data_IF_741378005239
#
_entry.id   IF_741378005239
#
_cell.length_a   1.000
_cell.length_b   1.000
_cell.length_c   1.000
_cell.angle_alpha   90.00
_cell.angle_beta   90.00
_cell.angle_gamma   90.00
#
_symmetry.space_group_name_H-M   'P 1'
#
loop_
_entity.id
_entity.type
_entity.pdbx_description
1 polymer ?
#
# COMPACT_ATOMS: atom_id res chain seq x y z
N UNK A 1 4.13 -18.93 8.13
CA UNK A 1 3.70 -19.19 6.85
C UNK A 1 5.63 -19.64 5.86
N UNK A 2 5.44 -20.41 4.88
CA UNK A 2 6.64 -20.52 4.05
C UNK A 2 6.53 -20.00 2.91
N UNK A 3 8.01 -18.64 2.68
CA UNK A 3 7.51 -17.64 1.52
C UNK A 3 9.14 -18.10 0.88
N UNK A 4 8.76 -18.78 -0.31
CA UNK A 4 9.69 -18.45 -1.17
C UNK A 4 10.06 -17.56 -2.09
N UNK A 5 11.35 -17.25 -1.70
CA UNK A 5 12.09 -16.12 -2.31
C UNK A 5 13.15 -16.49 -3.84
N UNK A 6 13.02 -16.01 -4.59
CA UNK A 6 14.05 -16.19 -6.00
C UNK A 6 15.19 -15.54 -5.75
N UNK A 7 16.17 -15.46 -5.75
CA UNK A 7 17.57 -14.36 -5.46
C UNK A 7 18.66 -15.13 -6.65
N UNK A 8 18.64 -14.10 -7.87
CA UNK A 8 19.79 -14.28 -8.59
C UNK A 8 20.70 -13.82 -8.16
N UNK A 9 22.09 -14.21 -8.46
CA UNK A 9 23.49 -14.12 -7.87
C UNK A 9 24.38 -13.98 -9.39
N UNK A 10 24.76 -12.84 -10.19
CA UNK A 10 25.80 -12.20 -11.36
C UNK A 10 26.78 -12.02 -10.55
N UNK A 11 27.86 -12.53 -10.95
CA UNK A 11 29.47 -11.89 -11.26
C UNK A 11 29.87 -11.51 -12.40
N UNK A 12 30.21 -10.28 -12.43
CA UNK A 12 31.26 -9.64 -13.71
C UNK A 12 32.36 -9.14 -13.10
N UNK A 13 32.98 -8.42 -14.12
CA UNK A 13 34.45 -7.45 -14.13
C UNK A 13 34.28 -6.85 -12.75
N UNK A 14 33.05 -5.96 -12.82
CA UNK A 14 33.18 -5.08 -11.58
C UNK A 14 32.84 -5.35 -10.65
N UNK A 15 32.10 -6.98 -10.06
CA UNK A 15 32.14 -7.72 -8.99
C UNK A 15 31.01 -8.91 -9.01
N UNK A 16 30.04 -8.38 -8.17
CA UNK A 16 29.06 -9.24 -7.61
C UNK A 16 27.88 -8.14 -7.44
N UNK A 17 26.63 -9.17 -8.58
CA UNK A 17 25.18 -8.20 -8.50
C UNK A 17 24.43 -8.99 -8.30
N UNK A 18 23.57 -8.48 -7.16
CA UNK A 18 22.21 -9.49 -6.78
C UNK A 18 20.88 -9.25 -6.97
N UNK A 19 19.98 -9.83 -7.07
CA UNK A 19 18.68 -9.61 -7.11
C UNK A 19 17.48 -10.30 -6.91
N UNK A 20 16.36 -9.72 -6.11
CA UNK A 20 15.66 -10.84 -5.79
C UNK A 20 13.68 -10.24 -6.54
N UNK A 21 13.80 -11.73 -7.48
CA UNK A 21 12.48 -11.11 -8.04
C UNK A 21 10.99 -10.90 -7.61
N UNK A 22 10.59 -11.16 -6.44
CA UNK A 22 9.55 -10.21 -5.35
C UNK A 22 9.84 -9.24 -5.05
N UNK A 23 11.10 -8.55 -5.27
CA UNK A 23 11.21 -6.72 -4.67
C UNK A 23 11.69 -6.17 -6.35
N UNK A 24 10.45 -5.76 -7.31
CA UNK A 24 10.31 -5.33 -8.46
C UNK A 24 11.51 -4.09 -7.97
N UNK A 25 12.60 -3.94 -9.25
CA UNK A 25 13.77 -3.14 -9.39
C UNK A 25 14.46 -2.89 -8.75
N UNK A 26 15.20 -3.40 -7.07
CA UNK A 26 15.79 -3.76 -6.65
C UNK A 26 16.89 -4.74 -6.90
N UNK A 27 18.14 -3.72 -7.12
CA UNK A 27 19.67 -4.45 -7.26
C UNK A 27 20.63 -4.19 -6.12
N UNK A 28 21.36 -5.15 -6.07
CA UNK A 28 22.50 -4.74 -5.21
C UNK A 28 23.71 -5.37 -5.85
N UNK A 29 24.76 -3.85 -5.97
CA UNK A 29 25.99 -4.44 -6.27
C UNK A 29 27.40 -4.25 -5.77
N UNK A 30 28.19 -4.66 -5.36
CA UNK A 30 29.42 -4.91 -4.29
C UNK A 30 30.50 -5.65 -5.10
N UNK A 31 31.90 -5.46 -4.15
CA UNK A 31 33.19 -5.98 -4.74
C UNK A 31 33.67 -7.26 -4.71
N UNK A 32 32.60 -7.94 -3.60
CA UNK A 32 32.88 -8.88 -2.95
C UNK A 32 31.28 -9.70 -2.39
N UNK A 33 30.96 -10.77 -3.07
CA UNK A 33 30.29 -12.03 -2.42
C UNK A 33 29.41 -11.69 -0.79
N UNK A 34 30.82 -11.67 0.09
CA UNK A 34 30.15 -11.14 1.13
C UNK A 34 29.52 -9.86 1.64
N UNK A 35 30.00 -9.07 0.89
CA UNK A 35 29.22 -7.75 1.09
C UNK A 35 27.92 -7.70 0.32
N UNK A 36 28.09 -8.23 -0.70
CA UNK A 36 26.61 -8.10 -1.47
C UNK A 36 25.79 -9.17 -0.98
N UNK A 37 26.01 -10.38 -0.33
CA UNK A 37 24.93 -11.04 0.51
C UNK A 37 24.60 -10.39 1.63
N UNK A 38 25.08 -9.87 2.25
CA UNK A 38 25.05 -8.93 3.70
C UNK A 38 24.21 -7.93 3.25
N UNK A 39 24.30 -7.10 1.99
CA UNK A 39 23.31 -6.10 1.83
C UNK A 39 22.07 -6.85 1.39
N UNK A 40 21.98 -7.94 0.93
CA UNK A 40 20.65 -8.21 0.40
C UNK A 40 19.75 -9.31 1.25
N UNK A 41 20.28 -9.74 1.95
CA UNK A 41 20.17 -9.93 4.07
C UNK A 41 19.13 -9.15 4.65
N UNK A 42 19.60 -7.64 4.60
CA UNK A 42 19.55 -6.88 5.14
C UNK A 42 17.79 -6.13 4.17
N UNK A 43 17.71 -6.46 3.61
CA UNK A 43 17.07 -5.50 2.32
C UNK A 43 15.68 -6.78 2.72
N UNK A 44 16.03 -8.30 2.38
CA UNK A 44 15.29 -9.34 2.45
C UNK A 44 14.00 -9.25 3.96
N UNK A 45 15.36 -9.27 4.78
CA UNK A 45 14.43 -8.81 6.38
C UNK A 45 13.69 -7.45 6.52
N UNK A 46 14.03 -6.54 5.98
CA UNK A 46 12.95 -5.32 5.94
C UNK A 46 11.96 -5.57 4.79
N UNK A 47 12.26 -6.18 3.80
CA UNK A 47 10.70 -6.16 3.05
C UNK A 47 9.89 -7.28 3.58
N UNK A 48 10.46 -8.56 4.18
CA UNK A 48 9.31 -9.30 5.13
C UNK A 48 8.60 -9.31 6.16
N UNK A 49 9.51 -7.89 7.08
CA UNK A 49 8.83 -7.40 8.29
C UNK A 49 7.86 -5.95 7.42
N UNK A 50 8.05 -5.54 6.71
CA UNK A 50 7.06 -4.85 5.49
C UNK A 50 5.96 -5.34 5.62
N UNK A 51 6.12 -6.36 4.69
CA UNK A 51 4.82 -7.22 4.07
C UNK A 51 4.28 -7.87 5.70
N UNK A 52 4.96 -8.09 6.39
CA UNK A 52 4.23 -9.03 7.69
C UNK A 52 3.52 -8.32 8.25
N UNK A 53 3.41 -6.38 8.38
CA UNK A 53 3.39 -5.13 9.21
C UNK A 53 2.20 -4.62 8.49
N UNK A 54 1.85 -5.14 6.61
CA UNK A 54 0.80 -4.55 5.86
C UNK A 54 0.01 -5.23 5.44
N UNK A 55 0.19 -6.68 6.04
CA UNK A 55 -0.99 -7.83 5.95
C UNK A 55 -1.98 -7.54 7.18
N UNK A 56 -1.84 -6.29 8.02
CA UNK A 56 -2.86 -6.35 9.22
C UNK A 56 -3.90 -5.01 8.45
N UNK A 57 -3.34 -4.62 7.22
CA UNK A 57 -3.94 -3.84 5.86
C UNK A 57 -4.45 -4.91 5.10
N UNK A 58 -5.06 -6.01 5.08
CA UNK A 58 -6.39 -6.96 4.58
C UNK A 58 -6.99 -5.49 3.63
N UNK A 59 -6.75 -5.35 2.39
CA UNK A 59 -7.99 -4.72 1.68
C UNK A 59 -9.13 -5.30 1.86
N UNK A 60 -9.96 -4.27 2.89
CA UNK A 60 -11.26 -5.07 3.78
C UNK A 60 -11.87 -4.93 2.21
N UNK A 61 -12.54 -6.12 1.81
CA UNK A 61 -13.08 -6.11 0.81
C UNK A 61 -14.56 -5.62 0.84
N UNK A 62 -14.68 -4.69 1.84
CA UNK A 62 -16.28 -3.86 1.70
C UNK A 62 -15.92 -2.94 1.04
N UNK A 63 -17.46 -2.78 -0.03
CA UNK A 63 -17.19 -1.85 -0.97
C UNK A 63 -16.90 -0.03 -0.19
N UNK A 64 -16.51 1.06 -1.12
CA UNK A 64 -15.90 2.32 -0.57
C UNK A 64 -17.20 3.11 0.08
N UNK A 65 -19.08 2.53 -0.11
CA UNK A 65 -19.90 3.01 1.00
C UNK A 65 -19.50 2.44 2.66
N UNK A 66 -19.16 1.32 2.70
CA UNK A 66 -18.86 0.84 4.34
C UNK A 66 -17.71 1.07 5.10
N UNK A 67 -16.60 1.47 3.69
CA UNK A 67 -15.61 2.47 4.59
C UNK A 67 -16.32 3.86 5.12
N UNK A 68 -16.90 4.80 4.26
CA UNK A 68 -17.53 5.71 4.34
C UNK A 68 -18.88 5.80 5.51
N UNK A 69 -19.42 4.40 5.91
CA UNK A 69 -20.04 4.32 6.76
C UNK A 69 -19.54 4.21 7.95
N UNK A 70 -18.22 3.76 8.57
CA UNK A 70 -17.34 3.44 9.48
C UNK A 70 -16.46 4.46 9.96
N UNK A 71 -16.17 5.31 8.78
CA UNK A 71 -15.62 6.34 9.30
C UNK A 71 -16.59 7.71 10.07
N UNK A 72 -17.61 7.36 9.42
CA UNK A 72 -18.71 8.20 10.38
C UNK A 72 -19.47 7.91 11.43
N UNK A 73 -19.32 6.59 11.32
CA UNK A 73 -19.53 6.20 13.11
C UNK A 73 -18.89 6.30 13.83
N UNK A 74 -17.58 6.46 14.09
CA UNK A 74 -16.18 7.00 14.78
C UNK A 74 -16.62 8.28 15.18
N UNK A 75 -17.19 9.31 14.44
CA UNK A 75 -16.74 10.84 14.43
C UNK A 75 -17.70 10.97 16.05
N UNK A 76 -17.44 11.96 16.53
CA UNK A 76 -18.17 12.97 17.55
C UNK A 76 -19.70 13.05 17.23
N UNK A 77 -20.45 14.05 18.18
CA UNK A 77 -21.71 14.64 17.73
C UNK A 77 -21.37 16.31 17.24
N UNK A 78 -19.64 16.50 17.81
CA UNK A 78 -19.44 18.11 17.56
C UNK A 78 -18.59 17.95 16.08
N UNK A 79 -17.89 17.05 16.10
CA UNK A 79 -17.48 16.50 14.66
C UNK A 79 -18.65 16.76 13.42
N UNK A 80 -19.56 15.81 13.85
CA UNK A 80 -20.53 15.75 13.05
C UNK A 80 -21.03 17.00 12.72
N UNK A 81 -21.22 18.11 13.39
CA UNK A 81 -21.72 18.98 13.05
C UNK A 81 -20.88 20.10 12.43
N UNK A 82 -19.46 19.66 12.26
CA UNK A 82 -18.55 20.61 11.19
C UNK A 82 -18.61 20.16 10.21
N UNK A 83 -19.53 18.98 9.69
CA UNK A 83 -19.68 18.26 8.56
C UNK A 83 -20.07 19.45 7.62
N UNK A 84 -19.27 20.08 6.19
CA UNK A 84 -20.07 20.35 5.00
C UNK A 84 -21.24 19.90 4.85
N UNK A 85 -22.07 20.79 4.14
CA UNK A 85 -23.35 20.44 3.40
C UNK A 85 -23.26 19.22 2.68
N UNK A 86 -24.04 18.49 2.72
CA UNK A 86 -24.14 17.32 1.74
C UNK A 86 -24.29 17.29 0.33
N UNK A 87 -23.36 17.58 -0.58
CA UNK A 87 -23.67 18.17 -1.89
C UNK A 87 -24.16 16.96 -2.73
N UNK A 88 -24.57 15.73 -2.54
CA UNK A 88 -25.65 14.15 -3.34
C UNK A 88 -26.89 14.66 -3.30
N UNK A 89 -27.28 16.15 -2.02
CA UNK A 89 -28.59 16.05 -1.48
C UNK A 89 -29.45 16.53 -3.49
N UNK A 90 -28.59 17.10 -3.87
CA UNK A 90 -29.47 17.89 -5.37
C UNK A 90 -29.27 16.72 -6.59
N UNK A 91 -28.59 15.29 -6.55
CA UNK A 91 -28.60 14.84 -7.47
C UNK A 91 -29.65 14.65 -8.61
N UNK A 92 -31.27 14.99 -7.84
CA UNK A 92 -31.54 14.78 -9.31
C UNK A 92 -31.63 15.85 -9.78
N UNK A 93 -31.38 16.95 -9.73
CA UNK A 93 -30.97 18.33 -10.44
C UNK A 93 -29.82 18.23 -11.25
N UNK A 94 -28.89 17.78 -10.90
CA UNK A 94 -27.19 16.94 -11.98
C UNK A 94 -28.01 15.85 -12.77
N UNK A 95 -28.49 14.94 -12.18
CA UNK A 95 -29.16 13.70 -13.28
C UNK A 95 -30.13 13.78 -14.19
N UNK A 96 -31.20 14.54 -13.67
CA UNK A 96 -32.19 14.96 -14.50
C UNK A 96 -32.80 16.33 -14.72
N UNK A 97 -32.40 16.95 -14.40
CA UNK A 97 -32.63 18.85 -14.33
C UNK A 97 -33.40 19.78 -13.66
N UNK A 98 -33.45 18.65 -12.50
CA UNK A 98 -34.85 19.72 -11.93
C UNK A 98 -34.43 20.82 -11.40
N UNK A 99 -35.44 21.63 -11.16
CA UNK A 99 -34.85 22.95 -10.40
C UNK A 99 -34.37 22.43 -9.02
N UNK A 100 -33.30 23.75 -8.07
CA UNK A 100 -32.39 23.17 -7.27
C UNK A 100 -33.48 23.57 -5.67
N UNK A 101 -33.50 22.22 -4.67
CA UNK A 101 -33.89 22.80 -3.75
C UNK A 101 -32.98 23.67 -2.63
N UNK A 102 -33.42 24.61 -2.27
CA UNK A 102 -32.54 25.78 -1.76
C UNK A 102 -32.25 24.81 0.17
#
# INVERSE_FOLDING_TARGET
MKTKLNILIEKDESGYAASCSEIAGYKVTAKSLDVVVKNLQATIEDYLTQVSSTKKAEKSSQPIWAIAEDLIAELTESEKEQLPTDGAVQHDHYIYGTPKVD
#
